data_IF_731860351331
#
_entry.id   IF_731860351331
#
_cell.length_a   1.000
_cell.length_b   1.000
_cell.length_c   1.000
_cell.angle_alpha   90.00
_cell.angle_beta   90.00
_cell.angle_gamma   90.00
#
_symmetry.space_group_name_H-M   'P 1'
#
loop_
_entity.id
_entity.type
_entity.pdbx_description
1 polymer ?
#
# COMPACT_ATOMS: atom_id res chain seq x y z
N UNK A 1 -3.90 -34.38 -35.08
CA UNK A 1 -4.17 -35.15 -34.57
C UNK A 1 -3.26 -34.96 -33.45
N UNK A 2 -1.59 -34.40 -33.57
CA UNK A 2 -0.84 -33.75 -32.46
C UNK A 2 -1.41 -32.58 -31.74
N UNK A 3 -1.18 -31.41 -32.75
CA UNK A 3 -1.64 -30.31 -32.81
C UNK A 3 -2.82 -29.77 -31.98
N UNK A 4 -4.04 -31.00 -31.83
CA UNK A 4 -5.49 -31.10 -31.02
C UNK A 4 -4.93 -31.01 -29.80
N UNK A 5 -4.16 -32.42 -29.49
CA UNK A 5 -4.16 -32.82 -28.14
C UNK A 5 -2.92 -31.36 -27.40
N UNK A 6 -2.14 -30.93 -28.02
CA UNK A 6 -1.30 -30.26 -27.87
C UNK A 6 -2.02 -28.75 -26.83
N UNK A 7 -3.11 -28.21 -27.94
CA UNK A 7 -3.83 -27.55 -28.06
C UNK A 7 -4.58 -27.48 -26.82
N UNK A 8 -5.31 -28.79 -26.61
CA UNK A 8 -6.09 -28.96 -25.48
C UNK A 8 -5.18 -29.37 -23.95
N UNK A 9 -3.85 -29.91 -23.94
CA UNK A 9 -3.21 -29.56 -23.01
C UNK A 9 -2.85 -28.33 -22.55
N UNK A 10 -2.41 -27.22 -23.38
CA UNK A 10 -2.58 -25.63 -22.96
C UNK A 10 -3.52 -24.77 -22.53
N UNK A 11 -4.70 -25.44 -23.01
CA UNK A 11 -6.25 -24.83 -22.26
C UNK A 11 -6.12 -25.31 -20.93
N UNK A 12 -5.62 -26.38 -20.54
CA UNK A 12 -6.07 -26.94 -18.82
C UNK A 12 -4.62 -26.97 -18.31
N UNK A 13 -3.54 -26.09 -18.87
CA UNK A 13 -2.21 -25.96 -18.09
C UNK A 13 -2.61 -24.35 -17.59
N UNK A 14 -2.40 -23.97 -16.58
CA UNK A 14 -2.86 -23.23 -15.35
C UNK A 14 -1.67 -22.16 -15.45
N UNK A 15 -0.62 -22.81 -15.37
CA UNK A 15 0.93 -21.92 -15.76
C UNK A 15 0.88 -21.55 -16.80
N UNK A 16 0.32 -22.16 -17.87
CA UNK A 16 0.61 -21.52 -19.08
C UNK A 16 -0.22 -20.84 -19.69
N UNK A 17 -1.79 -20.62 -19.00
CA UNK A 17 -2.63 -19.76 -19.28
C UNK A 17 -2.79 -18.64 -18.23
N UNK A 18 -1.62 -18.42 -17.25
CA UNK A 18 -1.51 -17.43 -16.22
C UNK A 18 -0.14 -16.62 -17.33
N UNK A 19 0.62 -17.06 -17.80
CA UNK A 19 2.19 -16.51 -18.48
C UNK A 19 1.69 -15.92 -19.12
N UNK A 20 0.37 -16.70 -20.27
CA UNK A 20 0.24 -15.89 -21.72
C UNK A 20 -0.97 -14.79 -21.14
N UNK A 21 -1.15 -14.60 -20.06
CA UNK A 21 -2.62 -13.68 -19.42
C UNK A 21 -1.29 -12.57 -19.20
N UNK A 22 -0.06 -12.83 -18.40
CA UNK A 22 0.91 -11.53 -18.46
C UNK A 22 1.08 -11.13 -19.35
N UNK A 23 2.01 -11.79 -20.30
CA UNK A 23 2.68 -11.60 -21.66
C UNK A 23 1.54 -10.78 -22.36
N UNK A 24 0.21 -10.90 -22.30
CA UNK A 24 -0.86 -10.32 -23.05
C UNK A 24 -1.08 -8.72 -22.48
N UNK A 25 -1.06 -8.64 -20.93
CA UNK A 25 -0.96 -8.03 -20.51
C UNK A 25 -0.24 -6.81 -20.06
N UNK A 26 1.24 -6.95 -20.71
CA UNK A 26 2.84 -6.42 -20.48
C UNK A 26 2.50 -6.00 -22.12
N UNK A 27 2.19 -6.72 -22.80
CA UNK A 27 2.37 -6.39 -24.38
C UNK A 27 0.99 -5.12 -24.79
N UNK A 28 0.00 -5.53 -23.96
CA UNK A 28 -0.86 -4.36 -23.92
C UNK A 28 -0.45 -3.30 -23.22
N UNK A 29 0.14 -2.74 -22.30
CA UNK A 29 0.97 -2.03 -21.71
C UNK A 29 2.04 -1.38 -22.29
N UNK A 30 2.97 -2.40 -23.00
CA UNK A 30 3.81 -1.39 -23.83
C UNK A 30 3.45 -0.70 -24.66
N UNK A 31 2.43 -1.20 -25.55
CA UNK A 31 1.54 -0.43 -26.48
C UNK A 31 0.69 0.84 -26.08
N UNK A 32 0.85 0.80 -24.76
CA UNK A 32 -0.19 2.37 -24.33
C UNK A 32 1.36 3.26 -24.17
N UNK A 33 1.98 2.97 -23.22
CA UNK A 33 3.54 3.31 -23.28
C UNK A 33 3.90 4.30 -24.49
N UNK A 34 4.16 3.25 -26.02
CA UNK A 34 4.65 3.72 -26.92
C UNK A 34 3.53 4.75 -27.41
N UNK A 35 2.63 4.60 -27.65
CA UNK A 35 1.28 5.18 -28.16
C UNK A 35 1.60 6.67 -26.93
N UNK A 36 1.95 7.06 -25.95
CA UNK A 36 2.13 7.98 -24.97
C UNK A 36 3.05 9.42 -25.29
N UNK A 37 2.75 10.02 -24.93
CA UNK A 37 3.65 11.78 -25.17
C UNK A 37 5.17 11.59 -25.13
N UNK A 38 5.64 10.83 -24.79
CA UNK A 38 7.24 10.27 -24.22
C UNK A 38 7.41 9.19 -25.61
N UNK A 39 6.59 8.81 -26.13
CA UNK A 39 6.69 7.96 -27.22
C UNK A 39 7.99 6.73 -26.90
N UNK A 40 8.35 5.98 -27.61
CA UNK A 40 9.49 4.97 -27.15
C UNK A 40 10.92 5.54 -27.09
N UNK A 41 11.77 5.56 -25.69
CA UNK A 41 12.99 6.42 -25.52
C UNK A 41 14.11 5.84 -26.30
N UNK A 42 15.15 6.63 -26.21
CA UNK A 42 16.06 5.89 -26.88
C UNK A 42 16.78 4.73 -26.94
N UNK A 43 16.34 4.36 -25.90
CA UNK A 43 17.31 3.16 -25.03
C UNK A 43 16.44 1.91 -25.55
N UNK A 44 15.12 2.54 -26.14
CA UNK A 44 14.66 1.17 -27.14
C UNK A 44 13.48 0.62 -26.33
N UNK A 45 12.19 -0.27 -27.14
CA UNK A 45 10.90 -0.27 -26.98
C UNK A 45 11.09 -1.21 -25.10
N UNK A 46 12.24 -2.04 -25.24
CA UNK A 46 12.47 -2.67 -23.66
C UNK A 46 12.35 -2.19 -22.62
N UNK A 47 13.26 -0.59 -22.71
CA UNK A 47 12.67 -0.15 -21.41
C UNK A 47 11.52 0.14 -20.85
N UNK A 48 10.71 0.56 -21.67
CA UNK A 48 9.23 1.09 -21.68
C UNK A 48 8.49 -0.06 -20.28
N UNK A 49 8.59 -1.24 -20.35
CA UNK A 49 8.01 -2.07 -19.41
C UNK A 49 9.19 -2.14 -17.86
N UNK A 50 10.35 -2.25 -18.03
CA UNK A 50 11.97 -2.52 -17.65
C UNK A 50 11.61 -1.12 -16.12
N UNK A 51 11.31 -0.17 -16.66
CA UNK A 51 11.04 1.60 -15.55
C UNK A 51 9.76 1.45 -15.61
N UNK A 52 8.50 0.75 -16.24
CA UNK A 52 7.26 1.41 -15.96
C UNK A 52 6.99 0.70 -14.19
N UNK A 53 6.76 1.05 -13.51
CA UNK A 53 5.99 1.05 -12.19
C UNK A 53 4.65 -0.04 -11.97
N UNK A 54 3.88 -0.19 -13.03
CA UNK A 54 2.92 -0.75 -12.92
C UNK A 54 3.18 -2.38 -13.41
N UNK A 55 4.24 -2.54 -14.11
CA UNK A 55 4.63 -3.17 -14.77
C UNK A 55 5.68 -3.80 -13.57
N UNK A 56 6.63 -3.43 -13.08
CA UNK A 56 7.56 -3.98 -12.51
C UNK A 56 6.95 -4.02 -10.90
N UNK A 57 6.21 -3.09 -10.38
CA UNK A 57 5.41 -3.30 -8.66
C UNK A 57 5.20 -4.42 -8.38
N UNK A 58 4.58 -5.21 -9.12
CA UNK A 58 3.87 -6.59 -8.65
C UNK A 58 4.95 -7.50 -8.76
N UNK A 59 5.92 -7.42 -9.59
CA UNK A 59 7.14 -8.82 -9.74
C UNK A 59 8.06 -8.17 -8.29
N UNK A 60 8.52 -7.05 -8.08
CA UNK A 60 9.10 -6.81 -7.36
C UNK A 60 8.91 -7.15 -6.15
N UNK A 61 7.65 -6.74 -5.76
CA UNK A 61 6.64 -7.04 -4.61
C UNK A 61 6.62 -8.35 -4.21
N UNK A 62 6.24 -9.14 -5.45
CA UNK A 62 6.53 -10.99 -5.23
C UNK A 62 7.85 -11.48 -4.86
N UNK A 63 8.74 -10.50 -5.57
CA UNK A 63 10.22 -11.17 -5.04
C UNK A 63 10.93 -10.86 -3.80
N UNK A 64 10.49 -9.52 -3.12
CA UNK A 64 11.10 -8.85 -1.86
C UNK A 64 10.62 -8.74 -1.03
N UNK A 65 8.68 -8.57 -1.46
CA UNK A 65 8.15 -8.31 0.13
C UNK A 65 7.24 -8.97 0.04
N UNK A 66 6.77 -10.14 -0.27
CA UNK A 66 5.79 -11.39 -0.25
C UNK A 66 6.14 -12.23 0.54
N UNK A 67 7.13 -12.19 1.25
CA UNK A 67 7.83 -13.21 2.20
C UNK A 67 7.20 -13.25 3.36
N UNK A 68 6.79 -11.53 3.79
CA UNK A 68 6.40 -10.87 5.35
C UNK A 68 5.21 -10.08 4.88
N UNK A 69 4.88 -9.09 3.66
CA UNK A 69 3.64 -8.59 3.47
C UNK A 69 2.65 -9.48 2.46
N UNK A 70 1.51 -8.79 2.90
CA UNK A 70 0.46 -9.48 1.49
C UNK A 70 0.17 -8.16 0.87
N UNK A 71 -0.18 -8.41 0.04
CA UNK A 71 -1.31 -7.08 -0.93
C UNK A 71 -2.61 -7.83 -1.40
N UNK A 72 -3.53 -7.10 -0.43
CA UNK A 72 -4.62 -7.78 -1.04
C UNK A 72 -4.78 -8.97 -1.03
N UNK A 73 -4.34 -9.80 0.53
CA UNK A 73 -4.32 -11.26 0.66
C UNK A 73 -3.50 -11.83 -0.46
N UNK A 74 -2.51 -11.52 -1.49
CA UNK A 74 -1.65 -12.21 -2.35
C UNK A 74 -0.55 -11.81 -2.64
N UNK A 75 0.57 -12.41 -3.20
CA UNK A 75 1.82 -11.95 -3.66
C UNK A 75 2.06 -10.81 -4.36
N UNK A 76 1.43 -9.99 -4.73
CA UNK A 76 1.30 -8.88 -5.42
C UNK A 76 0.87 -9.05 -7.00
N UNK A 77 1.36 -10.32 -7.46
CA UNK A 77 0.84 -11.11 -8.82
C UNK A 77 -0.88 -11.62 -8.66
N UNK A 78 -1.47 -11.63 -7.74
CA UNK A 78 -2.23 -12.85 -7.46
C UNK A 78 -2.55 -13.98 -7.38
N UNK A 79 -1.59 -14.40 -6.81
CA UNK A 79 -1.10 -16.19 -6.15
C UNK A 79 -1.47 -16.06 -4.71
N UNK A 80 -2.29 -16.90 -4.11
CA UNK A 80 -2.30 -16.95 -2.77
C UNK A 80 -1.37 -17.36 -2.32
N UNK A 81 -0.74 -16.73 -1.34
CA UNK A 81 0.34 -17.18 -0.21
C UNK A 81 -0.27 -18.44 1.04
N UNK A 82 0.00 -19.25 1.10
CA UNK A 82 -0.54 -20.04 2.29
C UNK A 82 -0.16 -19.63 4.08
N UNK A 83 1.63 -19.22 3.46
CA UNK A 83 1.91 -19.01 4.96
C UNK A 83 1.55 -17.19 5.66
N UNK A 84 1.10 -17.67 6.69
CA UNK A 84 0.81 -16.63 7.71
C UNK A 84 1.73 -15.18 7.31
N UNK A 85 1.65 -14.18 7.14
CA UNK A 85 1.86 -12.96 7.04
C UNK A 85 2.94 -12.21 8.80
N UNK A 86 3.90 -12.54 8.35
CA UNK A 86 4.77 -11.95 9.40
C UNK A 86 4.62 -9.63 9.38
N UNK A 87 4.05 -9.46 8.82
CA UNK A 87 3.95 -7.93 8.54
C UNK A 87 2.17 -7.79 7.69
N UNK A 88 2.10 -6.46 7.80
CA UNK A 88 0.57 -5.58 7.36
C UNK A 88 0.40 -5.52 5.81
N UNK A 89 -0.36 -5.88 5.60
CA UNK A 89 -0.89 -6.08 4.04
C UNK A 89 -0.61 -4.64 3.11
N UNK A 90 0.16 -4.78 2.36
CA UNK A 90 0.42 -3.34 1.70
C UNK A 90 -0.76 -2.80 0.85
N UNK A 91 -2.07 -3.41 1.12
CA UNK A 91 -2.68 -3.01 -0.33
C UNK A 91 -3.54 -1.50 0.25
N UNK A 92 -2.97 -0.54 -0.63
CA UNK A 92 -4.16 1.06 -0.82
C UNK A 92 -3.16 1.41 0.63
N UNK A 93 -1.73 1.16 0.91
CA UNK A 93 -0.77 1.50 2.17
C UNK A 93 -0.76 3.04 2.34
N UNK A 94 -0.72 3.36 2.89
CA UNK A 94 -1.19 5.39 3.27
C UNK A 94 -2.31 5.74 2.70
N UNK A 95 -3.32 5.18 2.19
CA UNK A 95 -4.58 5.87 1.38
C UNK A 95 -4.87 5.98 2.75
N UNK A 96 -6.08 6.71 2.57
CA UNK A 96 -7.03 7.14 3.66
C UNK A 96 -7.65 6.24 3.91
N UNK A 97 -8.40 5.05 3.46
CA UNK A 97 -9.21 4.02 3.83
C UNK A 97 -8.17 2.76 4.77
N UNK A 98 -6.87 2.89 3.71
CA UNK A 98 -6.41 1.99 4.68
C UNK A 98 -5.70 2.59 6.34
N UNK A 99 -5.33 3.68 6.08
CA UNK A 99 -5.07 4.45 7.55
C UNK A 99 -6.06 4.05 8.67
N UNK A 100 -7.39 4.74 8.47
CA UNK A 100 -8.91 4.22 8.81
C UNK A 100 -8.71 3.13 9.23
N UNK A 101 -8.53 2.13 8.66
CA UNK A 101 -8.80 0.72 9.14
C UNK A 101 -7.28 0.05 10.15
N UNK A 102 -6.16 0.75 9.74
CA UNK A 102 -5.09 0.48 10.38
C UNK A 102 -5.28 1.34 11.63
N UNK A 103 -5.53 2.48 11.76
CA UNK A 103 -5.70 3.14 13.31
C UNK A 103 -7.27 3.13 13.88
N UNK A 104 -7.85 1.74 13.46
CA UNK A 104 -9.25 1.35 13.95
C UNK A 104 -8.90 -0.02 15.49
N UNK A 105 -9.53 0.33 16.41
CA UNK A 105 -10.04 -1.17 17.30
C UNK A 105 -10.39 -1.94 16.86
N UNK A 106 -10.61 -1.61 15.77
CA UNK A 106 -11.44 -3.21 15.49
C UNK A 106 -11.06 -4.13 14.34
N UNK A 107 -10.23 -2.89 13.50
CA UNK A 107 -9.19 -3.61 12.50
C UNK A 107 -7.44 -3.90 12.75
N UNK A 108 -6.89 -3.14 13.88
CA UNK A 108 -5.46 -3.20 13.98
C UNK A 108 -4.81 -4.70 14.51
N UNK A 109 -5.51 -5.36 15.42
CA UNK A 109 -5.31 -6.49 15.36
C UNK A 109 -6.10 -7.99 14.49
N UNK A 110 -6.54 -7.45 13.23
CA UNK A 110 -6.98 -8.55 12.31
C UNK A 110 -5.56 -8.94 11.44
N UNK A 111 -5.50 -10.14 10.86
CA UNK A 111 -4.39 -10.69 9.99
C UNK A 111 -4.06 -9.55 8.72
N UNK A 112 -5.19 -8.26 8.53
CA UNK A 112 -4.80 -7.45 7.79
C UNK A 112 -3.61 -6.64 8.43
N UNK A 113 -3.53 -6.86 9.35
CA UNK A 113 -2.54 -5.65 10.02
C UNK A 113 -1.68 -6.18 10.62
N UNK A 114 -1.83 -6.39 12.68
CA UNK A 114 -0.93 -7.04 13.43
C UNK A 114 -1.30 -8.07 14.09
N UNK A 115 -2.20 -8.90 13.73
CA UNK A 115 -2.89 -9.88 14.11
C UNK A 115 -2.06 -10.99 14.22
N UNK A 116 -1.00 -11.18 12.88
CA UNK A 116 -0.21 -12.56 12.80
C UNK A 116 1.01 -12.29 13.04
N UNK A 117 1.57 -10.47 13.63
CA UNK A 117 2.19 -9.91 13.68
C UNK A 117 3.20 -9.77 15.32
N UNK A 118 5.19 -9.69 15.16
CA UNK A 118 5.22 -9.25 16.82
C UNK A 118 4.64 -8.26 17.23
N UNK A 119 4.06 -7.54 16.25
CA UNK A 119 3.54 -6.26 17.06
C UNK A 119 1.96 -6.06 17.57
N UNK A 120 1.23 -7.41 17.49
CA UNK A 120 0.36 -7.88 17.77
C UNK A 120 -0.20 -6.89 19.36
N UNK A 121 0.64 -7.23 20.17
CA UNK A 121 1.22 -7.04 21.86
C UNK A 121 1.92 -5.44 21.93
N UNK A 122 2.29 -4.88 20.84
CA UNK A 122 3.32 -3.77 20.70
C UNK A 122 2.32 -2.29 20.99
N UNK A 123 2.98 -1.45 21.54
CA UNK A 123 2.65 0.20 21.85
C UNK A 123 1.53 1.09 21.07
N UNK A 124 2.05 0.35 19.70
CA UNK A 124 1.29 1.24 18.46
C UNK A 124 -0.27 -0.04 18.49
N UNK A 125 -0.13 -0.90 18.46
CA UNK A 125 -1.47 -1.53 18.78
C UNK A 125 -2.18 -1.12 20.28
N UNK A 126 -1.68 -1.44 21.50
CA UNK A 126 -2.37 -0.68 22.67
C UNK A 126 -2.84 0.36 22.08
N UNK A 127 -2.11 1.55 21.77
CA UNK A 127 -2.78 2.75 21.56
C UNK A 127 -3.63 2.89 20.57
N UNK A 128 -4.23 2.18 19.61
CA UNK A 128 -5.33 1.76 18.63
C UNK A 128 -6.33 1.04 19.58
N UNK A 129 -6.44 0.08 20.83
CA UNK A 129 -7.18 -0.34 20.47
C UNK A 129 -7.72 0.39 22.55
N UNK A 130 -6.65 1.41 23.24
CA UNK A 130 -7.44 1.40 24.25
C UNK A 130 -7.68 3.03 24.37
N UNK A 131 -5.85 3.88 23.42
CA UNK A 131 -6.25 5.44 23.60
C UNK A 131 -7.62 5.61 22.56
N UNK A 132 -7.64 5.30 21.53
CA UNK A 132 -8.32 5.77 20.09
C UNK A 132 -9.92 4.95 20.35
N UNK A 133 -10.00 3.77 21.05
CA UNK A 133 -10.99 3.69 21.41
C UNK A 133 -11.95 3.95 22.55
N UNK A 134 -10.99 5.06 23.08
CA UNK A 134 -11.82 6.15 23.94
C UNK A 134 -11.86 7.50 23.69
N UNK A 135 -11.85 7.97 22.52
CA UNK A 135 -11.61 9.08 21.45
C UNK A 135 -13.35 9.28 21.57
N UNK A 136 -13.41 10.96 22.09
CA UNK A 136 -14.84 11.31 21.97
C UNK A 136 -14.91 11.63 20.36
N UNK A 137 -15.89 12.74 20.60
CA UNK A 137 -15.98 13.11 19.23
C UNK A 137 -15.56 14.16 18.54
N UNK A 138 -14.59 15.25 19.35
CA UNK A 138 -13.46 15.72 18.94
C UNK A 138 -12.29 15.09 18.78
N UNK A 139 -11.78 14.51 19.27
CA UNK A 139 -10.42 13.75 19.48
C UNK A 139 -10.59 12.56 17.96
N UNK A 140 -12.06 12.23 17.79
CA UNK A 140 -12.17 11.25 16.51
C UNK A 140 -12.20 12.14 14.83
N UNK A 141 -12.87 13.38 15.08
CA UNK A 141 -12.44 14.14 14.42
C UNK A 141 -11.22 14.65 14.02
N UNK A 142 -10.49 14.87 14.97
CA UNK A 142 -8.86 15.32 14.87
C UNK A 142 -7.87 14.02 14.20
N UNK A 143 -8.65 13.13 14.89
CA UNK A 143 -8.07 11.79 14.05
C UNK A 143 -8.18 11.92 12.40
N UNK A 144 -9.15 11.65 12.01
CA UNK A 144 -9.50 12.17 10.27
C UNK A 144 -8.87 13.14 10.32
N UNK A 145 -8.67 14.23 10.73
CA UNK A 145 -7.74 15.09 10.03
C UNK A 145 -6.10 14.58 9.99
N UNK A 146 -5.98 14.05 11.25
CA UNK A 146 -3.87 13.77 11.08
C UNK A 146 -4.51 12.37 9.64
N UNK A 147 -5.46 11.66 9.46
CA UNK A 147 -5.51 11.03 8.39
C UNK A 147 -5.40 11.27 7.09
N UNK A 148 -6.09 12.58 7.16
CA UNK A 148 -5.87 13.54 5.40
C UNK A 148 -4.48 13.92 5.49
N UNK A 149 -3.90 14.49 6.53
CA UNK A 149 -2.71 14.96 6.84
C UNK A 149 -1.77 13.72 5.97
N UNK A 150 -1.79 12.47 6.70
CA UNK A 150 -0.50 11.35 6.27
C UNK A 150 -1.26 10.93 4.55
N UNK A 151 -1.99 10.83 4.74
CA UNK A 151 -2.45 10.32 3.27
C UNK A 151 -2.06 11.64 1.93
N UNK A 152 -2.13 12.59 2.58
CA UNK A 152 -1.33 13.67 1.83
C UNK A 152 -0.02 13.67 1.09
N UNK A 153 0.72 13.32 2.83
CA UNK A 153 2.03 13.12 2.73
C UNK A 153 2.88 11.91 1.81
N UNK A 154 1.76 10.73 1.95
CA UNK A 154 2.21 9.55 1.20
C UNK A 154 2.08 9.97 -0.57
N UNK A 155 1.22 10.96 -1.00
CA UNK A 155 1.01 11.49 -2.34
C UNK A 155 0.58 10.66 -4.14
N UNK A 156 -0.27 9.65 -2.92
CA UNK A 156 -0.79 8.32 -3.88
C UNK A 156 -1.20 9.07 -5.11
N UNK A 157 -0.91 8.64 -6.32
CA UNK A 157 -1.86 9.35 -7.36
C UNK A 157 -3.38 8.96 -7.54
N UNK A 158 -3.65 7.81 -7.06
CA UNK A 158 -4.89 7.59 -7.17
C UNK A 158 -5.84 8.18 -5.74
N UNK A 159 -5.05 8.91 -5.02
CA UNK A 159 -5.82 10.06 -4.33
C UNK A 159 -5.59 10.76 -4.91
N UNK A 160 -4.99 11.77 -5.64
CA UNK A 160 -4.72 13.21 -5.78
C UNK A 160 -5.71 13.90 -6.15
N UNK A 161 -6.97 13.56 -6.49
CA UNK A 161 -8.26 14.03 -6.68
C UNK A 161 -8.64 14.55 -5.72
N UNK A 162 -8.87 13.59 -4.19
CA UNK A 162 -9.43 13.73 -2.81
C UNK A 162 -8.59 14.86 -2.36
N UNK A 163 -7.02 15.08 -2.33
CA UNK A 163 -6.22 15.67 -2.09
C UNK A 163 -6.37 17.31 -2.24
N UNK A 164 -6.71 16.86 -3.69
CA UNK A 164 -7.27 18.55 -4.75
C UNK A 164 -8.36 18.83 -4.08
N UNK A 165 -9.27 18.33 -3.82
CA UNK A 165 -10.71 19.33 -3.66
C UNK A 165 -10.67 18.99 -2.00
N UNK A 166 -10.04 18.49 -1.10
CA UNK A 166 -10.26 18.59 0.37
C UNK A 166 -9.25 19.36 0.92
N UNK A 167 -9.22 20.72 1.06
CA UNK A 167 -8.20 22.39 0.89
C UNK A 167 -8.11 22.34 2.86
N UNK A 168 -9.18 22.52 3.70
CA UNK A 168 -9.34 22.27 4.78
C UNK A 168 -8.33 21.65 5.76
N UNK A 169 -7.75 20.51 5.62
CA UNK A 169 -6.57 20.10 6.47
C UNK A 169 -5.44 21.12 5.96
N UNK A 170 -4.97 21.91 4.68
CA UNK A 170 -3.99 22.57 4.86
C UNK A 170 -4.12 23.75 5.84
N UNK A 171 -4.62 24.31 6.48
CA UNK A 171 -4.94 25.41 7.21
C UNK A 171 -4.63 25.11 8.44
N UNK A 172 -4.72 23.58 9.00
CA UNK A 172 -4.51 23.26 10.31
C UNK A 172 -3.34 23.27 10.93
N UNK A 173 -2.98 23.51 11.98
CA UNK A 173 -1.35 23.72 12.59
C UNK A 173 -1.53 22.07 12.70
N UNK A 174 -0.17 21.51 11.99
CA UNK A 174 -0.20 20.15 11.81
C UNK A 174 0.67 19.69 13.16
N UNK A 175 1.78 20.41 13.47
CA UNK A 175 2.43 19.93 14.82
C UNK A 175 1.10 20.07 16.58
N UNK A 176 0.61 21.01 16.72
CA UNK A 176 -0.30 21.05 17.57
C UNK A 176 -0.99 19.69 17.29
N UNK A 177 -1.86 19.27 16.10
CA UNK A 177 -2.56 18.54 16.19
C UNK A 177 -1.89 16.43 16.23
N UNK A 178 -0.64 16.66 15.73
CA UNK A 178 -0.16 15.23 15.93
C UNK A 178 0.07 15.37 17.51
N UNK A 179 0.33 16.21 18.05
CA UNK A 179 0.45 16.04 19.24
C UNK A 179 -0.47 15.87 20.59
N UNK A 180 -1.62 16.69 20.29
CA UNK A 180 -3.30 16.43 20.61
C UNK A 180 -3.67 15.13 20.34
N UNK A 181 -3.52 14.70 19.37
CA UNK A 181 -3.90 13.19 19.05
C UNK A 181 -3.18 11.94 19.76
N UNK A 182 -1.80 12.23 20.16
CA UNK A 182 -0.75 11.86 20.75
C UNK A 182 0.58 11.02 19.73
N UNK A 183 0.03 11.17 18.47
CA UNK A 183 1.14 10.35 17.48
C UNK A 183 2.70 10.95 18.09
N UNK A 184 2.88 12.32 18.07
CA UNK A 184 4.44 12.88 18.64
C UNK A 184 5.10 12.54 19.87
N UNK A 185 4.52 11.92 20.96
CA UNK A 185 4.87 10.77 21.74
C UNK A 185 5.66 9.64 21.34
N UNK A 186 5.84 9.10 20.67
CA UNK A 186 6.19 7.69 19.92
C UNK A 186 6.90 8.13 18.37
N UNK A 187 6.34 8.99 17.35
CA UNK A 187 6.46 9.05 15.89
C UNK A 187 7.08 10.61 16.09
N UNK A 188 7.94 10.75 14.76
CA UNK A 188 8.72 11.87 14.55
C UNK A 188 7.51 12.09 13.38
N UNK A 189 7.59 13.82 12.68
CA UNK A 189 6.62 14.06 11.87
C UNK A 189 7.29 15.51 11.50
N UNK A 190 8.24 15.51 10.25
CA UNK A 190 8.65 16.52 9.73
C UNK A 190 9.73 17.26 11.21
N UNK A 191 10.41 16.80 12.19
CA UNK A 191 11.83 17.29 12.89
C UNK A 191 12.23 15.83 12.60
N UNK A 192 13.93 16.59 12.99
CA UNK A 192 14.90 16.30 12.83
C UNK A 192 14.93 15.63 14.62
N UNK A 193 14.48 14.82 15.02
CA UNK A 193 14.76 14.05 16.46
C UNK A 193 15.12 12.47 15.77
N UNK A 194 16.62 12.37 16.70
CA UNK A 194 17.26 10.91 16.06
C UNK A 194 16.78 9.95 16.78
N UNK A 195 16.74 10.14 17.79
CA UNK A 195 16.03 8.81 19.02
C UNK A 195 14.18 9.04 19.19
N UNK A 196 13.73 8.55 18.08
CA UNK A 196 12.38 8.09 18.31
C UNK A 196 11.98 6.88 18.59
N UNK A 197 11.32 6.28 19.31
CA UNK A 197 10.83 4.67 19.43
C UNK A 197 10.19 3.87 18.12
N UNK A 198 9.67 4.78 17.39
CA UNK A 198 8.61 4.79 16.31
C UNK A 198 9.35 5.47 14.93
N UNK A 199 8.91 4.61 13.64
CA UNK A 199 9.21 5.63 12.24
C UNK A 199 8.79 7.16 12.40
N UNK A 200 9.64 7.48 11.98
CA UNK A 200 8.93 8.96 11.22
C UNK A 200 7.75 8.56 10.19
N UNK A 201 6.72 9.62 10.49
CA UNK A 201 5.70 9.31 9.36
C UNK A 201 5.49 10.58 8.64
N UNK A 202 6.68 11.48 8.05
CA UNK A 202 6.93 12.39 6.92
C UNK A 202 6.79 11.43 5.73
N UNK A 203 6.49 12.04 5.10
CA UNK A 203 6.25 10.95 3.45
C UNK A 203 7.62 11.61 2.85
#
# INVERSE_FOLDING_TARGET
LLSIVAIHEDQQNTSYLRARKEADSEASRARELAASLNGIPQSGALTLLLEDPQTQGPKLFAEHCSSCHRYDRHDGRGLPVEEAPSASDLAGFASRTWLRKFLSPDHILTPAFFGHTSFKDGEMATFTTETIASFDTQERQQLEEVIHILSAEARLPAQKHLETSDAAWRSVDRDALFYEVGCTECHGFHFEDEDLDAPDLTG
#
